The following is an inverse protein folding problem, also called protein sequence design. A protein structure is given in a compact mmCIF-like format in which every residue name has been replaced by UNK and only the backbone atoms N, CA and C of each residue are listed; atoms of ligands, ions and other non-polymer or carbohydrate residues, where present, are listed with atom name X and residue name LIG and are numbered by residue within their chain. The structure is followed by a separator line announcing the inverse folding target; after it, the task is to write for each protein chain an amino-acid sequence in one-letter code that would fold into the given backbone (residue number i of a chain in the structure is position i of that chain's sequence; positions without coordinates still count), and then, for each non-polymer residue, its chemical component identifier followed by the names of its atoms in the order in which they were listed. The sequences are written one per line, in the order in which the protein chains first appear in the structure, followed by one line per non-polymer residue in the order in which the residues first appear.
data_IF_323058959822
#
_entry.id   IF_323058959822
#
_cell.length_a   1.000
_cell.length_b   1.000
_cell.length_c   1.000
_cell.angle_alpha   90.00
_cell.angle_beta   90.00
_cell.angle_gamma   90.00
#
_symmetry.space_group_name_H-M   'P 1'
#
loop_
_entity.id
_entity.type
_entity.pdbx_description
1 polymer ?
#
# COMPACT_ATOMS: atom_id res chain seq x y z
N UNK A 1 -16.65 -4.90 17.68
CA UNK A 1 -15.52 -5.60 17.36
C UNK A 1 -15.17 -6.32 15.61
N UNK A 2 -14.50 -5.33 15.61
CA UNK A 2 -14.50 -5.34 13.91
C UNK A 2 -13.48 -6.82 13.64
N UNK A 3 -14.07 -7.60 13.31
CA UNK A 3 -13.73 -8.76 13.63
C UNK A 3 -13.73 -8.98 11.81
N UNK A 4 -12.39 -8.89 11.14
CA UNK A 4 -12.00 -9.14 9.90
C UNK A 4 -12.27 -10.66 9.62
N UNK A 5 -13.51 -10.75 9.03
CA UNK A 5 -14.03 -12.18 8.42
C UNK A 5 -13.25 -12.90 7.19
N UNK A 6 -12.06 -13.31 7.00
CA UNK A 6 -11.28 -13.58 5.82
C UNK A 6 -12.04 -14.30 5.04
N UNK A 7 -12.53 -13.98 3.57
CA UNK A 7 -13.23 -14.88 3.37
C UNK A 7 -12.02 -16.52 2.28
N UNK A 8 -12.08 -17.21 1.54
CA UNK A 8 -11.34 -18.48 1.60
C UNK A 8 -10.63 -17.53 0.38
N UNK A 9 -11.03 -16.39 -0.22
CA UNK A 9 -10.24 -15.78 -1.53
C UNK A 9 -9.62 -14.67 -0.90
N UNK A 10 -9.73 -14.22 0.26
CA UNK A 10 -8.98 -12.94 1.02
C UNK A 10 -7.49 -13.97 1.41
N UNK A 11 -6.90 -12.48 0.28
CA UNK A 11 -5.32 -12.73 0.73
C UNK A 11 -4.88 -12.05 1.72
N UNK A 12 -3.63 -12.54 2.54
CA UNK A 12 -3.10 -11.48 3.62
C UNK A 12 -1.82 -11.70 2.75
N UNK A 13 -0.81 -10.82 2.74
CA UNK A 13 0.34 -10.94 2.42
C UNK A 13 1.40 -10.04 2.98
N UNK A 14 2.36 -10.47 3.63
CA UNK A 14 3.99 -9.55 4.78
C UNK A 14 4.60 -9.60 3.78
N UNK A 15 5.65 -8.22 3.69
CA UNK A 15 6.63 -8.01 2.63
C UNK A 15 7.42 -7.37 3.78
N UNK A 16 8.61 -8.27 3.42
CA UNK A 16 10.10 -7.66 4.59
C UNK A 16 10.99 -7.37 3.34
N UNK A 17 11.38 -6.31 3.18
CA UNK A 17 12.70 -6.52 2.18
C UNK A 17 13.82 -5.09 2.24
N UNK A 18 14.97 -5.07 1.97
CA UNK A 18 16.07 -4.00 1.63
C UNK A 18 16.07 -3.52 0.19
N UNK A 19 15.79 -2.34 0.41
CA UNK A 19 15.55 -1.91 -1.38
C UNK A 19 17.23 -0.82 -1.57
N UNK A 20 18.00 -0.78 -2.38
CA UNK A 20 19.14 -0.13 -2.25
C UNK A 20 18.69 1.58 -2.92
N UNK A 21 18.95 2.43 -1.58
CA UNK A 21 18.74 3.93 -1.55
C UNK A 21 20.12 3.98 -2.92
N UNK A 22 20.62 5.56 -2.72
CA UNK A 22 21.44 6.23 -3.40
C UNK A 22 22.64 5.84 -3.03
N UNK A 23 22.78 5.72 -0.97
CA UNK A 23 24.08 6.02 -0.72
C UNK A 23 23.87 5.04 0.27
N UNK A 24 22.79 4.37 0.57
CA UNK A 24 22.52 3.49 1.40
C UNK A 24 21.18 2.60 1.43
N UNK A 25 21.32 1.21 2.42
CA UNK A 25 20.13 0.26 2.51
C UNK A 25 19.43 0.49 2.60
N UNK A 26 17.82 0.71 2.27
CA UNK A 26 16.47 1.07 2.62
C UNK A 26 15.52 -0.48 3.55
N UNK A 27 15.65 -0.39 5.02
CA UNK A 27 14.32 -1.52 5.67
C UNK A 27 13.51 -1.18 4.93
N UNK A 28 12.44 -2.08 4.93
CA UNK A 28 11.13 -2.26 4.59
C UNK A 28 10.52 -3.22 4.64
N UNK A 29 9.40 -2.77 5.31
CA UNK A 29 7.95 -3.82 5.64
C UNK A 29 6.65 -3.26 5.12
N UNK A 30 6.28 -4.16 4.99
CA UNK A 30 4.53 -4.20 3.88
C UNK A 30 3.63 -5.07 3.97
N UNK A 31 2.30 -4.70 4.35
CA UNK A 31 1.51 -5.63 4.75
C UNK A 31 0.35 -5.25 3.82
N UNK A 32 -0.29 -6.11 3.05
CA UNK A 32 -1.57 -6.28 1.88
C UNK A 32 -2.39 -7.06 1.96
N UNK A 33 -3.70 -6.31 2.55
CA UNK A 33 -4.75 -7.27 2.55
C UNK A 33 -5.53 -7.10 1.59
N UNK A 34 -6.41 -8.42 0.66
CA UNK A 34 -6.71 -8.52 -0.64
C UNK A 34 -8.28 -8.72 -0.20
N UNK A 35 -9.57 -8.64 -0.98
CA UNK A 35 -10.82 -9.13 -0.42
C UNK A 35 -11.98 -8.80 -1.48
N UNK A 36 -12.57 -9.62 -2.06
CA UNK A 36 -13.46 -9.66 -3.29
C UNK A 36 -12.77 -8.28 -3.69
N UNK A 37 -11.86 -8.01 -4.43
CA UNK A 37 -11.80 -7.03 -5.19
C UNK A 37 -11.44 -5.22 -4.54
N UNK A 38 -11.42 -5.74 -3.20
CA UNK A 38 -11.12 -4.20 -2.20
C UNK A 38 -9.52 -4.48 -2.35
N UNK A 39 -8.41 -4.00 -1.81
CA UNK A 39 -7.52 -4.16 -0.87
C UNK A 39 -7.18 -2.79 -0.25
N UNK A 40 -6.38 -3.22 1.01
CA UNK A 40 -5.85 -2.20 2.02
C UNK A 40 -4.44 -2.34 2.02
N UNK A 41 -3.43 -1.88 1.84
CA UNK A 41 -1.51 -1.75 1.87
C UNK A 41 -1.54 -0.38 2.89
N UNK A 42 -0.67 -1.67 3.53
CA UNK A 42 0.76 -0.52 4.78
C UNK A 42 1.49 -0.56 4.63
N UNK A 43 2.94 -0.03 5.02
CA UNK A 43 4.05 -0.09 4.64
C UNK A 43 4.91 0.88 6.00
N UNK A 44 6.08 0.54 6.01
CA UNK A 44 7.03 0.98 6.96
C UNK A 44 8.15 1.50 5.86
N UNK A 45 8.86 2.34 6.03
CA UNK A 45 10.29 2.48 5.83
C UNK A 45 11.62 3.40 5.90
N UNK A 46 12.74 3.06 6.59
CA UNK A 46 13.55 3.81 7.03
C UNK A 46 14.89 4.35 5.80
N UNK A 47 14.60 5.91 5.64
CA UNK A 47 15.80 6.45 5.11
C UNK A 47 16.78 7.33 5.88
N UNK A 48 18.08 6.91 6.40
CA UNK A 48 18.57 7.62 7.38
C UNK A 48 18.03 7.48 8.74
N UNK A 49 17.40 8.70 8.95
CA UNK A 49 16.74 9.08 10.55
C UNK A 49 15.19 8.79 10.35
N UNK A 50 14.78 8.70 9.16
CA UNK A 50 13.20 9.12 9.30
C UNK A 50 12.89 8.04 8.44
N UNK A 51 11.58 7.85 8.95
CA UNK A 51 10.50 7.16 8.85
C UNK A 51 9.82 7.43 7.92
N UNK A 52 8.91 6.63 6.95
CA UNK A 52 7.92 6.96 5.86
C UNK A 52 7.35 5.78 6.26
N UNK A 53 6.03 6.32 6.21
CA UNK A 53 4.93 5.34 6.37
C UNK A 53 4.08 5.54 5.35
N UNK A 54 3.26 4.33 5.08
CA UNK A 54 2.69 4.38 4.14
C UNK A 54 1.16 3.37 3.92
N UNK A 55 0.33 4.31 3.07
CA UNK A 55 -1.18 3.73 3.14
C UNK A 55 -1.78 3.72 1.58
N UNK A 56 -2.64 2.60 1.68
CA UNK A 56 -3.32 2.63 0.39
C UNK A 56 -4.40 2.02 0.36
N UNK A 57 -5.65 2.41 -0.30
CA UNK A 57 -6.88 1.65 -0.88
C UNK A 57 -7.23 1.42 -1.98
N UNK A 58 -7.20 0.47 -2.32
CA UNK A 58 -7.77 -0.35 -3.74
C UNK A 58 -8.84 -0.63 -4.05
N UNK A 59 -9.81 -0.51 -4.66
CA UNK A 59 -11.21 -1.03 -5.31
C UNK A 59 -11.45 -1.03 -6.76
N UNK A 60 -11.96 -2.75 -6.74
CA UNK A 60 -11.97 -3.06 -8.24
C UNK A 60 -13.54 -3.46 -9.29
N UNK A 61 -13.70 -2.75 -9.71
CA UNK A 61 -14.99 -3.32 -10.52
C UNK A 61 -14.24 -3.96 -12.02
N UNK A 62 -15.59 -4.61 -12.28
CA UNK A 62 -15.28 -5.40 -14.04
C UNK A 62 -14.22 -4.66 -14.88
N UNK A 63 -14.43 -3.19 -15.05
CA UNK A 63 -13.92 -2.31 -15.82
C UNK A 63 -12.92 -1.29 -15.72
N UNK A 64 -12.85 -1.09 -14.14
CA UNK A 64 -12.18 0.00 -13.75
C UNK A 64 -11.68 -0.37 -12.25
N UNK A 65 -10.11 -0.29 -11.89
CA UNK A 65 -9.52 -0.48 -10.83
C UNK A 65 -9.24 1.11 -10.25
N UNK A 66 -9.46 1.62 -9.06
CA UNK A 66 -9.42 2.64 -8.22
C UNK A 66 -8.49 2.54 -7.48
N UNK A 67 -7.16 3.07 -7.31
CA UNK A 67 -6.39 2.72 -6.55
C UNK A 67 -5.81 4.25 -5.68
N UNK A 68 -5.56 4.31 -4.55
CA UNK A 68 -5.78 5.57 -3.54
C UNK A 68 -4.27 5.32 -2.65
N UNK A 69 -3.57 5.69 -2.08
CA UNK A 69 -2.31 5.64 -1.83
C UNK A 69 -1.46 7.42 -1.04
N UNK A 70 -1.20 6.74 -0.23
CA UNK A 70 -0.42 8.21 0.61
C UNK A 70 0.62 7.99 1.31
N UNK A 71 1.61 8.68 1.38
CA UNK A 71 2.67 8.46 2.10
C UNK A 71 3.21 9.99 3.47
N UNK A 72 3.75 9.57 4.20
CA UNK A 72 4.12 10.49 5.13
C UNK A 72 5.40 10.15 5.85
N UNK A 73 6.46 11.50 5.91
CA UNK A 73 7.12 10.96 6.31
C UNK A 73 7.69 11.58 7.50
N UNK A 74 8.29 11.28 8.75
CA UNK A 74 8.22 11.87 10.00
C UNK A 74 8.42 12.85 10.26
N UNK A 75 9.74 13.99 8.88
CA UNK A 75 10.27 15.24 9.04
C UNK A 75 9.06 16.14 8.37
N UNK A 76 8.57 15.49 7.82
CA UNK A 76 7.73 16.84 6.86
C UNK A 76 6.24 16.76 7.79
N UNK A 77 5.80 18.33 7.75
CA UNK A 77 3.80 18.28 7.76
C UNK A 77 3.24 17.62 7.58
N UNK A 78 3.39 17.55 6.14
CA UNK A 78 2.31 17.40 4.75
C UNK A 78 1.97 15.80 4.81
N UNK A 79 0.82 15.68 4.29
CA UNK A 79 1.00 14.32 3.69
C UNK A 79 0.62 14.20 2.44
N UNK A 80 1.82 13.35 1.78
CA UNK A 80 1.72 13.27 0.12
C UNK A 80 0.47 12.29 -0.13
N UNK A 81 -0.26 12.36 -1.34
CA UNK A 81 -0.95 11.29 -1.96
C UNK A 81 -1.64 11.06 -3.72
N UNK A 82 -1.34 10.02 -3.76
CA UNK A 82 -2.19 9.99 -5.41
C UNK A 82 -3.26 9.34 -5.36
N UNK A 83 -4.41 9.81 -6.26
CA UNK A 83 -5.46 8.70 -6.42
C UNK A 83 -5.04 8.59 -7.79
N UNK A 84 -5.39 6.87 -8.28
CA UNK A 84 -5.20 6.64 -9.52
C UNK A 84 -6.22 5.88 -9.84
N UNK A 85 -6.99 6.02 -11.51
CA UNK A 85 -7.85 5.42 -11.93
C UNK A 85 -7.63 4.23 -13.03
N UNK A 86 -7.10 3.15 -13.21
CA UNK A 86 -7.08 2.75 -14.33
C UNK A 86 -7.68 2.08 -15.20
N UNK A 87 -8.79 2.30 -16.11
CA UNK A 87 -9.43 1.78 -16.73
C UNK A 87 -9.29 0.52 -17.70
N UNK A 88 -9.55 -0.69 -17.60
CA UNK A 88 -10.25 -2.08 -18.56
C UNK A 88 -10.56 -2.34 -19.18
N UNK A 89 -10.34 -2.26 -20.81
CA UNK A 89 -10.57 -2.46 -21.99
C UNK A 89 -11.10 -3.58 -21.77
N UNK A 90 -12.34 -4.24 -22.45
CA UNK A 90 -12.78 -5.27 -22.66
C UNK A 90 -12.51 -5.68 -24.23
N UNK A 91 -11.95 -6.24 -24.84
CA UNK A 91 -11.97 -6.44 -26.15
C UNK A 91 -12.96 -7.34 -26.68
#
# INVERSE_FOLDING_TARGET
MLGISLDPLDVVGVRAGLRKGRDEFIPSLGLEVHSGGKSIRGGLYREGKEFTYTFGFGYSIPKAIFDFAFEKRSGDDDYRGILSVNLISIQ
#
